data_IF_047842181923
#
_entry.id   IF_047842181923
#
_cell.length_a   1.000
_cell.length_b   1.000
_cell.length_c   1.000
_cell.angle_alpha   90.00
_cell.angle_beta   90.00
_cell.angle_gamma   90.00
#
_symmetry.space_group_name_H-M   'P 1'
#
loop_
_entity.id
_entity.type
_entity.pdbx_description
1 polymer ?
#
# COMPACT_ATOMS: atom_id res chain seq x y z
N UNK A 1 13.90 20.05 21.75
CA UNK A 1 12.39 20.06 21.56
C UNK A 1 12.80 19.17 20.06
N UNK A 2 11.48 18.04 20.12
CA UNK A 2 11.45 17.03 18.98
C UNK A 2 10.87 17.78 17.90
N UNK A 3 11.07 17.57 16.40
CA UNK A 3 10.30 18.28 15.37
C UNK A 3 9.02 17.25 15.36
N UNK A 4 8.32 18.02 14.96
CA UNK A 4 6.71 17.01 14.61
C UNK A 4 6.44 16.98 13.30
N UNK A 5 5.98 16.08 12.51
CA UNK A 5 5.15 16.23 12.12
C UNK A 5 3.52 15.72 12.06
N UNK A 6 2.39 16.32 11.55
CA UNK A 6 1.00 16.18 11.78
C UNK A 6 0.58 15.37 10.51
N UNK A 7 0.34 14.28 10.29
CA UNK A 7 -0.73 13.58 9.17
C UNK A 7 -2.09 13.54 9.29
N UNK A 8 -2.84 14.39 8.36
CA UNK A 8 -4.30 14.25 8.61
C UNK A 8 -5.04 13.52 7.34
N UNK A 9 -6.18 12.87 7.68
CA UNK A 9 -6.42 12.37 6.63
C UNK A 9 -7.97 12.35 7.26
N UNK A 10 -9.25 12.25 6.00
CA UNK A 10 -10.65 12.08 6.37
C UNK A 10 -11.16 11.58 4.95
N UNK A 11 -11.88 10.61 5.24
CA UNK A 11 -12.38 9.63 3.55
C UNK A 11 -13.45 10.51 2.69
N UNK A 12 -14.33 11.47 3.54
CA UNK A 12 -15.27 12.27 2.77
C UNK A 12 -15.08 13.32 2.97
N UNK A 13 -15.77 14.43 1.75
CA UNK A 13 -15.69 16.05 1.53
C UNK A 13 -16.62 16.49 2.53
N UNK A 14 -17.54 15.83 3.53
CA UNK A 14 -18.60 16.31 4.78
C UNK A 14 -17.83 16.08 6.28
N UNK A 15 -16.28 15.34 6.37
CA UNK A 15 -15.17 15.33 7.44
C UNK A 15 -14.46 16.41 7.24
N UNK A 16 -14.45 17.43 7.85
CA UNK A 16 -13.35 18.08 8.24
C UNK A 16 -12.05 17.29 8.99
N UNK A 17 -10.97 17.60 8.99
CA UNK A 17 -9.63 17.32 9.57
C UNK A 17 -9.49 17.89 10.61
N UNK A 18 -9.76 19.48 10.99
CA UNK A 18 -9.68 20.14 11.74
C UNK A 18 -9.84 19.98 13.33
N UNK A 19 -10.94 18.71 13.13
CA UNK A 19 -11.19 18.23 15.17
C UNK A 19 -9.36 17.52 15.16
N UNK A 20 -9.55 16.61 14.08
CA UNK A 20 -7.59 15.81 14.41
C UNK A 20 -6.94 16.90 14.59
N UNK A 21 -6.21 17.84 13.69
CA UNK A 21 -5.73 18.65 14.00
C UNK A 21 -5.61 19.58 15.45
N UNK A 22 -6.73 20.06 15.55
CA UNK A 22 -6.71 20.88 17.12
C UNK A 22 -6.19 19.87 18.26
N UNK A 23 -6.48 18.41 18.23
CA UNK A 23 -5.73 17.43 18.91
C UNK A 23 -4.59 17.76 18.99
N UNK A 24 -4.21 17.09 17.76
CA UNK A 24 -2.90 16.77 17.71
C UNK A 24 -1.89 17.81 18.03
N UNK A 25 -2.15 19.21 17.68
CA UNK A 25 -1.93 20.53 17.63
C UNK A 25 -2.05 20.37 19.84
N UNK A 26 -2.58 20.40 20.54
CA UNK A 26 -2.91 20.47 21.85
C UNK A 26 -1.94 19.29 22.11
N UNK A 27 -2.23 18.21 22.00
CA UNK A 27 -1.10 17.49 22.61
C UNK A 27 0.62 17.78 22.39
N UNK A 28 0.90 18.17 21.09
CA UNK A 28 1.99 18.94 21.03
C UNK A 28 2.70 19.39 21.88
N UNK A 29 1.91 20.70 22.15
CA UNK A 29 2.30 22.10 23.08
C UNK A 29 2.50 21.22 24.34
N UNK A 30 1.33 19.97 25.01
CA UNK A 30 1.14 19.32 26.17
C UNK A 30 3.16 18.70 25.92
N UNK A 31 3.35 18.47 25.45
CA UNK A 31 4.18 17.34 25.06
C UNK A 31 6.05 17.96 24.73
N UNK A 32 5.32 19.43 24.59
CA UNK A 32 6.66 20.64 24.24
C UNK A 32 7.24 20.03 22.96
N UNK A 33 6.23 19.75 22.03
CA UNK A 33 7.32 19.38 20.79
C UNK A 33 6.80 20.30 19.26
N UNK A 34 7.43 20.94 18.60
CA UNK A 34 7.52 22.02 17.76
C UNK A 34 6.94 21.14 16.61
N UNK A 35 5.62 21.81 16.24
CA UNK A 35 5.19 21.55 14.91
C UNK A 35 5.64 21.73 13.50
N UNK A 36 6.37 21.26 12.94
CA UNK A 36 7.49 21.88 12.23
C UNK A 36 6.99 21.54 10.46
N UNK A 37 5.73 20.64 10.12
CA UNK A 37 4.66 20.40 8.82
C UNK A 37 3.78 19.51 9.41
N UNK A 38 2.63 19.95 8.69
CA UNK A 38 1.24 19.11 8.42
C UNK A 38 1.20 18.89 7.07
N UNK A 39 0.51 17.62 6.75
CA UNK A 39 0.11 16.86 6.20
C UNK A 39 -1.05 16.55 5.75
N UNK A 40 -1.65 16.68 5.07
CA UNK A 40 -3.35 16.41 4.58
C UNK A 40 -3.65 16.28 3.48
N UNK A 41 -4.61 14.58 3.09
CA UNK A 41 -5.10 14.03 2.35
C UNK A 41 -6.62 14.38 3.13
N UNK A 42 -7.33 15.50 2.28
CA UNK A 42 -8.82 15.55 2.56
C UNK A 42 -9.42 14.86 1.27
N UNK A 43 -10.16 14.02 1.60
CA UNK A 43 -11.26 13.17 0.46
C UNK A 43 -11.10 12.39 0.38
N UNK A 44 -9.78 11.78 0.58
CA UNK A 44 -9.00 10.47 -0.21
C UNK A 44 -9.01 9.54 0.92
N UNK A 45 -9.94 8.68 -0.06
CA UNK A 45 -10.07 7.16 0.61
C UNK A 45 -9.11 6.59 0.94
N UNK A 46 -8.40 5.78 2.14
CA UNK A 46 -7.55 5.24 2.42
C UNK A 46 -6.50 4.10 2.12
N UNK A 47 -8.02 3.57 1.14
CA UNK A 47 -7.82 2.53 -0.13
C UNK A 47 -6.96 3.02 -1.14
N UNK A 48 -6.83 4.05 -1.77
CA UNK A 48 -5.83 4.38 -2.37
C UNK A 48 -4.41 4.35 -1.92
N UNK A 49 -3.59 3.54 -2.68
CA UNK A 49 -2.26 3.39 -2.37
C UNK A 49 -1.17 5.06 -2.28
N UNK A 50 -0.30 4.95 -1.92
CA UNK A 50 0.65 5.86 -2.24
C UNK A 50 1.08 6.80 -2.91
N UNK A 51 0.94 6.26 -4.29
CA UNK A 51 0.94 7.34 -5.17
C UNK A 51 -0.44 8.00 -5.81
N UNK A 52 -1.61 8.16 -4.90
CA UNK A 52 -2.55 8.74 -4.88
C UNK A 52 -2.94 9.58 -3.30
N UNK A 53 -2.10 9.51 -2.97
CA UNK A 53 -2.37 10.23 -1.38
C UNK A 53 -1.00 11.36 -1.20
N UNK A 54 -0.83 12.51 -2.24
CA UNK A 54 -0.29 13.51 -2.39
C UNK A 54 0.90 13.84 -0.76
N UNK A 55 0.08 14.05 -0.02
CA UNK A 55 0.21 14.41 1.38
C UNK A 55 1.11 13.18 2.32
N UNK A 56 0.53 11.98 2.27
CA UNK A 56 1.27 11.09 2.66
C UNK A 56 2.69 10.59 2.06
N UNK A 57 2.59 10.66 0.61
CA UNK A 57 3.50 10.57 -0.42
C UNK A 57 4.42 11.56 0.22
N UNK A 58 4.32 12.51 0.38
CA UNK A 58 5.25 14.17 0.72
C UNK A 58 6.18 13.64 2.27
N UNK A 59 4.87 13.40 2.81
CA UNK A 59 5.40 12.73 4.45
C UNK A 59 6.63 11.59 4.45
N UNK A 60 6.23 10.78 3.64
CA UNK A 60 7.09 9.97 3.69
C UNK A 60 8.65 10.20 2.61
N UNK A 61 8.65 10.82 1.90
CA UNK A 61 9.95 12.02 1.31
C UNK A 61 10.47 12.50 2.30
N UNK A 62 9.86 13.38 3.23
CA UNK A 62 10.57 14.21 3.92
C UNK A 62 11.04 13.47 5.29
N UNK A 63 10.10 12.28 5.59
CA UNK A 63 10.64 11.37 6.91
C UNK A 63 12.19 10.83 6.25
N UNK A 64 12.32 10.51 5.14
CA UNK A 64 13.96 10.07 4.37
C UNK A 64 14.99 11.45 4.62
N UNK A 65 14.12 12.29 3.83
CA UNK A 65 15.38 13.86 4.45
C UNK A 65 15.46 14.18 6.03
N UNK A 66 15.07 13.15 6.59
CA UNK A 66 15.26 13.91 7.95
C UNK A 66 14.79 15.11 8.68
N UNK A 67 13.46 15.61 7.73
CA UNK A 67 12.66 17.01 8.18
C UNK A 67 12.13 17.04 9.99
N UNK A 68 11.70 16.11 10.12
CA UNK A 68 11.30 15.90 11.21
C UNK A 68 11.72 14.55 12.25
N UNK A 69 11.70 14.79 13.17
CA UNK A 69 12.17 13.54 14.64
C UNK A 69 10.54 12.47 15.02
N UNK A 70 9.07 13.05 14.51
CA UNK A 70 8.30 12.32 15.05
C UNK A 70 7.00 12.58 13.86
N UNK A 71 6.48 11.50 13.56
CA UNK A 71 4.81 11.59 12.78
C UNK A 71 3.90 11.39 13.61
N UNK A 72 2.93 12.45 14.46
CA UNK A 72 1.77 12.67 14.70
C UNK A 72 0.72 12.49 13.95
N UNK A 73 -0.16 11.06 14.15
CA UNK A 73 -1.50 10.86 13.24
C UNK A 73 -2.81 10.35 14.06
N UNK A 74 -3.82 10.92 13.89
CA UNK A 74 -5.01 10.67 14.90
C UNK A 74 -5.08 9.22 15.59
N UNK A 75 -4.94 7.90 14.03
CA UNK A 75 -4.70 6.81 14.38
C UNK A 75 -4.43 5.91 13.37
N UNK A 76 -4.28 4.69 13.81
CA UNK A 76 -3.56 3.51 12.78
C UNK A 76 -4.05 3.77 11.32
N UNK A 77 -5.68 3.71 11.23
CA UNK A 77 -6.42 4.04 9.65
C UNK A 77 -6.02 5.34 8.93
N UNK A 78 -5.45 6.12 9.75
CA UNK A 78 -5.08 7.10 9.08
C UNK A 78 -4.15 7.18 8.17
N UNK A 79 -2.81 6.42 8.76
CA UNK A 79 -1.31 5.73 7.99
C UNK A 79 -1.71 4.71 6.71
N UNK A 80 -2.14 3.71 6.98
CA UNK A 80 -2.59 2.68 6.36
C UNK A 80 -4.13 1.88 6.66
N UNK A 81 -4.55 1.43 5.53
CA UNK A 81 -5.69 0.96 5.29
C UNK A 81 -5.52 -0.97 5.54
N UNK A 82 -4.55 -1.24 5.17
CA UNK A 82 -4.35 -2.68 5.11
C UNK A 82 -3.06 -2.84 6.36
N UNK A 83 -3.47 -3.51 7.26
CA UNK A 83 -1.90 -4.24 8.02
C UNK A 83 -0.40 -4.05 7.41
N UNK A 84 -0.75 -4.26 5.39
CA UNK A 84 0.64 -4.72 4.70
C UNK A 84 0.88 -3.20 4.86
N UNK A 85 0.01 -2.10 4.20
CA UNK A 85 0.52 -0.68 4.44
C UNK A 85 1.07 -0.29 5.29
N UNK A 86 1.01 -0.38 6.68
CA UNK A 86 1.22 0.03 7.98
C UNK A 86 2.17 -0.42 8.10
N UNK A 87 2.55 -1.93 7.86
CA UNK A 87 3.67 -2.47 8.31
C UNK A 87 4.99 -1.95 7.66
N UNK A 88 4.83 -1.64 6.14
CA UNK A 88 5.55 -1.45 5.58
C UNK A 88 6.26 0.14 5.80
N UNK A 89 5.26 1.41 6.22
CA UNK A 89 4.99 2.45 6.94
C UNK A 89 5.54 2.35 7.99
N UNK A 90 5.65 1.75 8.73
CA UNK A 90 6.65 1.28 10.56
C UNK A 90 8.11 1.16 10.15
N UNK A 91 8.29 -0.15 9.42
CA UNK A 91 9.18 -0.30 8.89
C UNK A 91 10.42 0.75 8.24
N UNK A 92 9.69 1.59 7.03
CA UNK A 92 10.13 2.91 6.94
C UNK A 92 10.62 4.11 7.70
N UNK A 93 9.31 4.25 8.69
CA UNK A 93 9.85 5.39 9.96
C UNK A 93 11.00 4.41 10.98
N UNK A 94 10.77 3.02 11.34
CA UNK A 94 12.33 3.04 11.90
C UNK A 94 13.30 2.72 11.36
N UNK A 95 13.24 2.70 10.08
CA UNK A 95 14.74 2.70 9.21
C UNK A 95 15.02 3.75 8.94
N UNK A 96 13.95 4.73 9.20
CA UNK A 96 14.67 6.42 9.19
C UNK A 96 14.92 6.92 10.52
N UNK A 97 14.87 5.81 11.70
CA UNK A 97 14.81 6.50 13.36
C UNK A 97 13.96 7.37 13.38
N UNK A 98 12.75 7.37 13.14
CA UNK A 98 11.82 8.26 13.88
C UNK A 98 10.61 8.12 14.75
N UNK A 99 10.33 8.62 15.62
CA UNK A 99 9.51 8.27 16.76
C UNK A 99 7.62 8.43 15.81
N UNK A 100 6.84 7.59 16.69
CA UNK A 100 5.04 7.70 16.04
C UNK A 100 4.56 7.77 17.03
N UNK A 101 3.77 8.55 17.10
CA UNK A 101 2.23 9.44 18.09
C UNK A 101 0.88 8.50 17.26
N UNK A 102 0.39 7.89 17.90
CA UNK A 102 -1.14 7.61 17.55
C UNK A 102 -2.33 8.38 18.74
N UNK A 103 -2.70 9.00 18.63
CA UNK A 103 -3.98 9.65 19.56
C UNK A 103 -4.66 8.60 19.64
N UNK A 104 -5.44 7.75 19.46
CA UNK A 104 -6.70 7.03 19.55
C UNK A 104 -6.04 5.68 20.32
N UNK A 105 -5.01 5.26 19.93
CA UNK A 105 -4.56 4.08 20.82
C UNK A 105 -3.90 4.29 21.97
N UNK A 106 -3.21 5.82 22.02
CA UNK A 106 -2.21 6.06 22.58
C UNK A 106 -1.25 5.54 22.75
N UNK A 107 -0.02 5.69 21.39
CA UNK A 107 0.62 4.49 21.13
C UNK A 107 1.83 6.09 21.14
N UNK A 108 2.63 5.77 21.91
CA UNK A 108 4.02 6.84 22.10
C UNK A 108 5.59 5.95 22.03
N UNK A 109 5.55 6.00 20.74
CA UNK A 109 7.40 5.24 20.45
C UNK A 109 8.27 5.98 20.69
N UNK A 110 7.95 7.29 21.74
CA UNK A 110 9.20 8.33 22.34
C UNK A 110 9.37 7.26 23.92
N UNK A 111 8.28 6.72 23.83
CA UNK A 111 8.57 5.82 25.37
C UNK A 111 8.87 4.13 25.22
N UNK A 112 9.78 3.39 26.07
CA UNK A 112 10.01 2.56 26.00
C UNK A 112 8.58 1.42 25.58
N UNK A 113 7.70 2.03 26.86
CA UNK A 113 6.49 0.98 26.92
C UNK A 113 5.99 1.26 24.93
N UNK A 114 5.61 2.68 24.75
CA UNK A 114 5.09 2.41 23.51
C UNK A 114 6.02 1.85 22.18
N UNK A 115 7.27 1.99 22.17
CA UNK A 115 7.97 0.80 21.42
C UNK A 115 7.52 -0.15 21.63
N UNK A 116 7.43 -1.17 22.32
CA UNK A 116 7.28 -2.38 22.81
C UNK A 116 5.94 -2.56 21.94
N UNK A 117 4.87 -2.07 22.43
CA UNK A 117 3.65 -1.96 21.37
C UNK A 117 3.89 -1.87 20.26
N UNK A 118 4.41 -1.14 19.70
CA UNK A 118 4.88 -0.72 18.40
C UNK A 118 5.41 -2.41 17.78
N UNK A 119 6.45 -2.66 18.39
CA UNK A 119 7.03 -4.01 17.66
C UNK A 119 6.14 -5.32 18.15
N UNK A 120 5.24 -5.36 19.34
CA UNK A 120 4.13 -5.97 19.27
C UNK A 120 3.54 -5.75 17.84
N UNK A 121 3.24 -5.25 17.37
CA UNK A 121 2.10 -4.86 16.49
C UNK A 121 2.86 -5.33 14.71
N UNK A 122 4.10 -5.14 15.11
CA UNK A 122 4.64 -5.53 13.99
C UNK A 122 5.15 -6.95 13.84
N UNK A 123 4.83 -7.36 14.74
CA UNK A 123 4.89 -8.94 14.97
C UNK A 123 3.71 -10.00 14.56
N UNK A 124 2.88 -8.98 15.09
CA UNK A 124 1.17 -9.63 14.81
C UNK A 124 1.19 -9.21 13.26
N UNK A 125 1.19 -8.32 12.69
CA UNK A 125 1.62 -8.03 11.08
C UNK A 125 2.13 -9.03 10.69
N UNK A 126 3.21 -9.41 10.67
CA UNK A 126 3.95 -10.20 9.64
C UNK A 126 3.50 -11.59 10.22
N UNK A 127 2.92 -12.45 11.38
CA UNK A 127 2.04 -13.62 11.16
C UNK A 127 0.77 -13.59 10.83
N UNK A 128 -0.12 -12.86 10.74
CA UNK A 128 -0.88 -12.60 9.81
C UNK A 128 -0.98 -12.78 8.40
N UNK A 129 0.03 -11.71 7.73
CA UNK A 129 0.99 -11.78 6.24
C UNK A 129 1.30 -13.33 6.24
N UNK A 130 2.05 -14.06 7.17
CA UNK A 130 2.63 -15.90 7.31
C UNK A 130 0.78 -16.52 7.14
N UNK A 131 0.12 -16.36 8.12
CA UNK A 131 -1.52 -17.26 7.52
C UNK A 131 -2.22 -16.92 6.58
N UNK A 132 -2.19 -15.50 5.95
CA UNK A 132 -2.71 -15.27 4.49
C UNK A 132 -1.88 -15.98 3.45
N UNK A 133 -0.31 -16.00 3.34
CA UNK A 133 0.05 -16.68 2.52
C UNK A 133 -0.15 -18.23 3.27
N UNK A 134 -0.03 -18.80 3.94
CA UNK A 134 -0.40 -20.52 4.02
C UNK A 134 -1.68 -20.52 3.59
N UNK A 135 -2.98 -19.96 4.12
CA UNK A 135 -4.50 -19.87 3.60
C UNK A 135 -4.67 -20.29 2.30
N UNK A 136 -3.64 -19.27 1.12
CA UNK A 136 -3.36 -19.18 -0.33
C UNK A 136 -2.85 -20.25 -1.21
N UNK A 137 -1.67 -20.27 -0.43
CA UNK A 137 -1.17 -21.82 -0.79
C UNK A 137 -1.58 -22.84 -0.46
N UNK A 138 -2.64 -23.46 0.28
CA UNK A 138 -3.55 -24.40 0.73
C UNK A 138 -4.55 -24.13 -0.49
N UNK A 139 -4.82 -23.30 -0.79
CA UNK A 139 -5.77 -23.43 -1.99
C UNK A 139 -5.66 -23.26 -3.30
N UNK A 140 -4.36 -23.02 -3.60
CA UNK A 140 -3.48 -23.13 -4.66
C UNK A 140 -3.41 -24.96 -4.79
N UNK A 141 -2.83 -25.07 -3.91
CA UNK A 141 -2.72 -27.10 -3.47
C UNK A 141 -3.56 -27.58 -3.89
N UNK A 142 -4.87 -27.26 -3.46
CA UNK A 142 -6.70 -28.10 -3.37
C UNK A 142 -6.66 -27.78 -4.48
N UNK A 143 -6.75 -26.54 -5.43
CA UNK A 143 -6.94 -26.03 -6.92
C UNK A 143 -6.23 -27.10 -7.99
N UNK A 144 -5.40 -27.15 -7.34
CA UNK A 144 -3.72 -28.12 -8.44
C UNK A 144 -4.19 -29.78 -8.53
N UNK A 145 -4.84 -30.28 -7.22
CA UNK A 145 -4.93 -31.32 -6.75
C UNK A 145 -6.18 -31.77 -7.87
N UNK A 146 -7.17 -30.42 -7.90
CA UNK A 146 -8.42 -30.86 -9.08
C UNK A 146 -8.30 -30.70 -10.05
N UNK A 147 -7.51 -30.50 -10.64
CA UNK A 147 -6.65 -31.04 -11.65
C UNK A 147 -7.19 -29.21 -12.61
N UNK A 148 -7.38 -28.29 -11.63
CA UNK A 148 -7.58 -26.84 -12.00
C UNK A 148 -6.37 -26.64 -12.64
N UNK A 149 -6.09 -25.97 -13.82
CA UNK A 149 -4.99 -25.07 -14.31
C UNK A 149 -5.13 -23.90 -14.11
N UNK A 150 -3.80 -23.53 -13.54
CA UNK A 150 -3.81 -22.34 -12.45
C UNK A 150 -2.92 -20.86 -13.76
N UNK A 151 -3.16 -19.83 -13.40
CA UNK A 151 -2.66 -18.50 -14.28
C UNK A 151 -3.57 -18.21 -15.33
N UNK A 152 -3.27 -17.13 -16.09
CA UNK A 152 -3.83 -16.87 -17.45
C UNK A 152 -5.00 -18.03 -17.90
N UNK A 153 -5.98 -17.59 -18.06
CA UNK A 153 -6.40 -18.34 -19.38
C UNK A 153 -6.75 -18.39 -20.39
N UNK A 154 -6.18 -19.52 -21.19
CA UNK A 154 -6.04 -19.89 -22.75
C UNK A 154 -6.83 -18.95 -23.64
N UNK A 155 -6.31 -18.43 -24.70
CA UNK A 155 -7.69 -17.71 -25.68
C UNK A 155 -7.98 -18.78 -26.00
N UNK A 156 -9.30 -18.53 -26.48
CA UNK A 156 -9.80 -19.39 -27.50
C UNK A 156 -9.53 -19.66 -28.79
N UNK A 157 -10.26 -20.71 -28.90
CA UNK A 157 -9.82 -21.81 -30.39
C UNK A 157 -10.29 -21.16 -31.30
N UNK A 158 -10.97 -20.22 -31.27
CA UNK A 158 -11.55 -19.23 -32.64
C UNK A 158 -10.53 -18.26 -32.68
N UNK A 159 -9.65 -17.39 -31.46
CA UNK A 159 -9.12 -16.93 -31.32
C UNK A 159 -7.42 -17.71 -32.39
N UNK A 160 -7.07 -18.87 -31.89
CA UNK A 160 -5.97 -19.53 -32.41
C UNK A 160 -5.90 -19.66 -33.65
N UNK A 161 -7.18 -19.72 -34.32
CA UNK A 161 -7.43 -20.28 -35.36
C UNK A 161 -7.45 -19.15 -36.66
N UNK A 162 -7.81 -17.91 -36.18
CA UNK A 162 -7.48 -16.66 -36.42
C UNK A 162 -6.11 -15.95 -36.63
N UNK A 163 -5.37 -16.24 -35.60
CA UNK A 163 -4.15 -15.82 -35.30
C UNK A 163 -3.36 -16.89 -36.44
N UNK A 164 -3.62 -17.98 -36.63
CA UNK A 164 -2.43 -18.70 -37.70
C UNK A 164 -3.53 -18.33 -39.48
N UNK A 165 -4.40 -17.93 -39.49
CA UNK A 165 -5.16 -17.55 -40.67
C UNK A 165 -4.29 -16.16 -41.31
N UNK A 166 -4.36 -15.28 -40.11
CA UNK A 166 -3.57 -13.78 -40.51
C UNK A 166 -2.03 -14.13 -40.74
N UNK A 167 -1.56 -15.20 -39.92
CA UNK A 167 0.10 -15.57 -40.33
C UNK A 167 0.15 -16.38 -41.59
N UNK A 168 -0.49 -16.62 -41.98
CA UNK A 168 -0.64 -17.25 -43.40
C UNK A 168 -0.25 -16.44 -44.27
N UNK A 169 -1.39 -15.53 -44.34
CA UNK A 169 -1.36 -13.93 -45.21
C UNK A 169 -0.08 -13.06 -45.15
N UNK A 170 0.72 -13.93 -44.44
CA UNK A 170 2.02 -13.27 -44.16
C UNK A 170 2.28 -12.12 -43.48
N UNK A 171 0.98 -11.24 -42.37
CA UNK A 171 1.07 -10.42 -41.44
C UNK A 171 2.20 -10.68 -40.19
N UNK A 172 2.48 -10.05 -39.93
CA UNK A 172 3.85 -9.77 -38.69
C UNK A 172 2.79 -9.89 -37.38
N UNK A 173 3.87 -10.63 -36.53
CA UNK A 173 3.17 -10.72 -35.33
C UNK A 173 2.78 -9.33 -34.52
N UNK A 174 3.24 -8.34 -34.69
CA UNK A 174 3.13 -7.46 -33.84
C UNK A 174 1.28 -6.66 -34.39
N UNK A 175 1.28 -7.09 -35.93
CA UNK A 175 0.12 -6.59 -36.67
C UNK A 175 -0.97 -6.98 -35.89
N UNK A 176 -0.86 -8.65 -36.01
CA UNK A 176 -1.69 -9.68 -35.83
C UNK A 176 -2.16 -9.41 -34.19
N UNK A 177 -1.43 -8.93 -33.51
CA UNK A 177 -1.69 -8.66 -31.87
C UNK A 177 -2.16 -7.86 -31.59
N UNK A 178 -1.83 -6.46 -32.39
CA UNK A 178 -2.92 -5.09 -32.47
C UNK A 178 -4.35 -5.43 -33.25
N UNK A 179 -4.26 -5.96 -34.00
CA UNK A 179 -5.62 -6.29 -34.45
C UNK A 179 -6.77 -7.13 -33.81
N UNK A 180 -6.15 -8.27 -33.21
CA UNK A 180 -7.02 -9.06 -32.82
C UNK A 180 -7.28 -8.49 -30.52
N UNK A 181 -6.49 -7.47 -30.63
CA UNK A 181 -6.33 -7.26 -29.42
C UNK A 181 -5.91 -8.31 -27.93
N UNK A 182 -4.49 -8.46 -28.50
CA UNK A 182 -4.21 -9.73 -27.49
C UNK A 182 -2.37 -8.89 -27.34
N UNK A 183 -2.09 -10.00 -26.65
CA UNK A 183 -0.68 -9.55 -26.52
C UNK A 183 0.37 -10.23 -27.38
N UNK A 184 1.63 -9.94 -27.46
CA UNK A 184 2.57 -10.83 -28.52
C UNK A 184 2.56 -12.18 -28.24
N UNK A 185 2.97 -12.32 -26.87
CA UNK A 185 3.35 -13.44 -26.47
C UNK A 185 2.19 -14.49 -26.68
N UNK A 186 1.05 -14.11 -26.66
CA UNK A 186 0.04 -15.05 -27.16
C UNK A 186 0.34 -15.54 -28.58
N UNK A 187 0.08 -14.51 -29.55
CA UNK A 187 0.78 -14.44 -31.09
C UNK A 187 1.84 -15.86 -31.09
N UNK A 188 2.88 -14.91 -30.38
CA UNK A 188 4.37 -15.86 -30.71
C UNK A 188 4.04 -17.24 -30.25
N UNK A 189 3.22 -17.86 -28.98
CA UNK A 189 3.23 -19.30 -28.56
C UNK A 189 2.43 -20.11 -29.83
N UNK A 190 1.49 -19.16 -29.86
CA UNK A 190 -0.02 -20.15 -31.39
C UNK A 190 0.98 -20.06 -32.89
N UNK A 191 1.88 -19.42 -33.07
CA UNK A 191 2.68 -19.57 -34.16
C UNK A 191 3.64 -20.53 -34.35
N UNK A 192 4.46 -20.41 -32.95
CA UNK A 192 5.67 -21.66 -32.14
C UNK A 192 5.33 -23.23 -31.95
N UNK A 193 3.89 -23.11 -31.69
CA UNK A 193 3.21 -24.54 -31.70
C UNK A 193 2.82 -25.44 -32.68
#
# INVERSE_FOLDING_TARGET
MKRAAIYLRVSTDQQTTENQRIELERVAEQRGWQITAVYEDAGISGAKGRDRRPGFDQLCKDMTRCKFDLVAAWSVDRLGRSLQDLIGFLSDLQGAGRDLYLHQQAIDTTTPSGRAMFQMLGVFAEFERAMIRERVNAGLARAKAKGVKLGRRPVSSKIEARILELRATGIGILKIARQLGIGTSVVQRVVKA
#
